data_IF_950277792042
#
_entry.id   IF_950277792042
#
_cell.length_a   1.000
_cell.length_b   1.000
_cell.length_c   1.000
_cell.angle_alpha   90.00
_cell.angle_beta   90.00
_cell.angle_gamma   90.00
#
_symmetry.space_group_name_H-M   'P 1'
#
loop_
_entity.id
_entity.type
_entity.pdbx_description
1 polymer ?
#
# COMPACT_ATOMS: atom_id res chain seq x y z
N UNK A 1 6.32 -1.80 -28.54
CA UNK A 1 7.53 -1.98 -28.38
C UNK A 1 7.34 -2.71 -27.01
N UNK A 2 8.27 -4.07 -26.81
CA UNK A 2 7.86 -4.65 -25.89
C UNK A 2 8.46 -4.13 -24.45
N UNK A 3 8.21 -4.15 -23.34
CA UNK A 3 8.64 -3.72 -22.53
C UNK A 3 10.15 -4.14 -21.92
N UNK A 4 11.40 -4.02 -21.45
CA UNK A 4 12.58 -4.62 -20.62
C UNK A 4 12.19 -5.14 -19.43
N UNK A 5 12.79 -6.54 -19.10
CA UNK A 5 12.71 -6.82 -17.85
C UNK A 5 14.10 -6.32 -17.31
N UNK A 6 13.70 -6.27 -15.45
CA UNK A 6 14.99 -5.24 -14.78
C UNK A 6 15.18 -3.89 -15.06
N UNK A 7 13.86 -3.12 -15.27
CA UNK A 7 14.02 -1.85 -15.89
C UNK A 7 12.55 -1.30 -15.22
N UNK A 8 12.62 -0.30 -14.39
CA UNK A 8 11.69 0.60 -14.24
C UNK A 8 11.22 1.80 -15.30
N UNK A 9 10.17 1.74 -15.88
CA UNK A 9 10.12 2.21 -17.30
C UNK A 9 8.76 3.40 -17.19
N UNK A 10 9.32 4.84 -17.40
CA UNK A 10 8.83 5.85 -17.26
C UNK A 10 7.28 6.30 -18.06
N UNK A 11 6.07 6.36 -17.89
CA UNK A 11 5.11 6.45 -18.12
C UNK A 11 3.59 5.79 -17.65
N UNK A 12 2.49 6.08 -18.19
CA UNK A 12 1.34 5.92 -17.55
C UNK A 12 1.06 4.38 -17.42
N UNK A 13 0.84 3.94 -16.42
CA UNK A 13 0.80 2.24 -16.03
C UNK A 13 -0.72 1.59 -17.62
N UNK A 14 -1.36 2.75 -17.30
CA UNK A 14 -2.70 2.57 -18.69
C UNK A 14 -2.14 2.33 -20.15
N UNK A 15 -1.15 2.78 -20.13
CA UNK A 15 -0.80 2.90 -21.94
C UNK A 15 0.47 1.67 -21.54
N UNK A 16 1.75 1.61 -20.87
CA UNK A 16 2.67 1.14 -20.64
C UNK A 16 2.40 -0.63 -20.00
N UNK A 17 1.24 -0.86 -19.99
CA UNK A 17 0.89 -2.09 -19.64
C UNK A 17 0.73 -3.45 -20.77
N UNK A 18 0.01 -2.42 -21.71
CA UNK A 18 -0.50 -2.53 -23.01
C UNK A 18 0.91 -3.13 -23.68
N UNK A 19 2.49 -2.62 -23.57
CA UNK A 19 3.48 -2.69 -23.97
C UNK A 19 4.42 -4.14 -23.71
N UNK A 20 3.34 -4.87 -22.81
CA UNK A 20 4.05 -5.69 -22.07
C UNK A 20 4.06 -7.24 -22.66
N UNK A 21 4.30 -7.80 -22.75
CA UNK A 21 4.71 -9.15 -23.26
C UNK A 21 3.45 -10.42 -22.92
N UNK A 22 2.79 -10.54 -23.53
CA UNK A 22 1.33 -11.74 -23.25
C UNK A 22 1.87 -12.63 -22.30
N UNK A 23 1.18 -13.11 -21.34
CA UNK A 23 1.24 -14.50 -20.81
C UNK A 23 3.00 -14.32 -19.85
N UNK A 24 3.60 -13.39 -19.47
CA UNK A 24 4.99 -12.89 -19.16
C UNK A 24 5.16 -13.00 -17.76
N UNK A 25 3.78 -12.23 -16.85
CA UNK A 25 4.49 -11.75 -15.82
C UNK A 25 3.81 -13.25 -14.80
N UNK A 26 4.46 -13.77 -13.77
CA UNK A 26 4.43 -14.50 -13.15
C UNK A 26 3.10 -14.29 -11.84
N UNK A 27 3.54 -12.62 -10.90
CA UNK A 27 3.09 -12.16 -10.35
C UNK A 27 3.21 -10.72 -10.25
N UNK A 28 2.03 -9.80 -10.43
CA UNK A 28 1.95 -8.22 -10.13
C UNK A 28 1.79 -8.14 -8.63
N UNK A 29 2.27 -7.00 -7.85
CA UNK A 29 2.16 -6.42 -6.58
C UNK A 29 2.38 -4.97 -6.75
N UNK A 30 1.40 -4.36 -6.02
CA UNK A 30 1.42 -2.67 -6.25
C UNK A 30 0.37 -2.43 -5.07
N UNK A 31 0.69 -0.87 -4.98
CA UNK A 31 -0.39 0.10 -4.45
C UNK A 31 -0.50 1.09 -5.07
N UNK A 32 -1.78 1.17 -5.36
CA UNK A 32 -2.67 2.63 -6.36
C UNK A 32 -2.28 3.39 -5.40
N UNK A 33 -2.79 4.75 -6.33
CA UNK A 33 -3.51 6.07 -5.39
C UNK A 33 -4.71 5.94 -4.80
N UNK A 34 -4.80 6.16 -3.28
CA UNK A 34 -5.64 5.90 -2.37
C UNK A 34 -6.60 6.74 -2.35
N UNK A 35 -6.30 7.99 -3.09
CA UNK A 35 -7.60 9.04 -3.17
C UNK A 35 -7.97 9.79 -2.08
N UNK A 36 -6.65 10.28 -1.37
CA UNK A 36 -6.49 10.97 -0.01
C UNK A 36 -6.68 12.53 -0.12
N UNK A 37 -5.71 12.93 -1.29
CA UNK A 37 -5.95 14.32 -1.37
C UNK A 37 -4.36 14.79 -1.56
N UNK A 38 -3.73 13.89 -1.66
CA UNK A 38 -2.45 13.87 -1.63
C UNK A 38 -1.87 14.99 -3.14
N UNK A 39 -0.75 15.52 -3.32
CA UNK A 39 0.00 16.13 -4.28
C UNK A 39 -0.35 15.51 -5.40
N UNK A 40 -0.31 14.24 -6.03
CA UNK A 40 -0.10 13.56 -7.05
C UNK A 40 -1.62 13.74 -7.53
N UNK A 41 -2.57 13.17 -6.57
CA UNK A 41 -4.03 13.10 -6.56
C UNK A 41 -4.80 14.45 -7.16
N UNK A 42 -4.37 15.87 -6.97
CA UNK A 42 -4.81 16.91 -7.00
C UNK A 42 -5.72 17.30 -7.89
N UNK A 43 -5.31 16.57 -9.19
CA UNK A 43 -6.21 16.45 -10.23
C UNK A 43 -6.86 15.61 -11.15
N UNK A 44 -7.14 14.51 -9.83
CA UNK A 44 -7.36 13.16 -10.33
C UNK A 44 -9.35 13.48 -9.62
N UNK A 45 -10.22 12.78 -10.14
CA UNK A 45 -11.97 13.28 -9.85
C UNK A 45 -11.82 11.65 -9.27
N UNK A 46 -12.77 11.81 -8.55
CA UNK A 46 -12.99 10.32 -8.21
C UNK A 46 -13.51 9.23 -9.39
N UNK A 47 -14.33 9.70 -10.19
CA UNK A 47 -14.85 8.97 -11.36
C UNK A 47 -13.29 8.59 -12.29
N UNK A 48 -12.26 9.60 -12.50
CA UNK A 48 -10.72 9.09 -13.08
C UNK A 48 -10.08 7.96 -12.25
N UNK A 49 -10.29 8.39 -10.97
CA UNK A 49 -9.48 7.57 -9.97
C UNK A 49 -10.02 5.86 -10.03
N UNK A 50 -11.24 5.92 -10.21
CA UNK A 50 -12.23 3.99 -10.67
C UNK A 50 -11.96 3.80 -11.96
N UNK A 51 -11.92 4.90 -13.16
CA UNK A 51 -11.47 4.78 -14.63
C UNK A 51 -10.29 4.00 -14.13
N UNK A 52 -8.96 4.32 -14.14
CA UNK A 52 -7.80 4.01 -13.52
C UNK A 52 -7.53 2.80 -12.63
N UNK A 53 -8.28 2.71 -11.75
CA UNK A 53 -8.40 1.61 -10.98
C UNK A 53 -9.00 0.14 -11.94
N UNK A 54 -9.54 -0.05 -12.51
CA UNK A 54 -10.57 -0.35 -13.76
C UNK A 54 -9.86 -1.12 -14.83
N UNK A 55 -9.51 0.51 -15.29
CA UNK A 55 -8.26 -0.01 -16.78
C UNK A 55 -7.41 -0.75 -16.14
N UNK A 56 -6.30 -0.37 -15.06
CA UNK A 56 -5.08 -0.94 -14.90
C UNK A 56 -5.32 -2.68 -14.46
N UNK A 57 -6.59 -2.74 -13.61
CA UNK A 57 -6.84 -4.20 -13.40
C UNK A 57 -7.08 -4.72 -14.53
N UNK A 58 -8.27 -4.50 -15.24
CA UNK A 58 -8.06 -5.20 -16.71
C UNK A 58 -6.67 -5.38 -17.48
N UNK A 59 -6.26 -4.41 -17.74
CA UNK A 59 -4.87 -4.42 -18.37
C UNK A 59 -3.60 -5.66 -18.13
N UNK A 60 -3.97 -6.40 -16.53
CA UNK A 60 -3.49 -7.21 -16.25
C UNK A 60 -3.53 -8.77 -16.93
N UNK A 61 -4.99 -8.72 -17.16
CA UNK A 61 -5.67 -10.00 -17.78
C UNK A 61 -4.26 -10.51 -18.63
N UNK A 62 -3.88 -10.22 -19.57
CA UNK A 62 -3.63 -10.69 -20.73
C UNK A 62 -2.18 -11.00 -20.96
N UNK A 63 -1.04 -9.59 -19.92
CA UNK A 63 0.46 -9.87 -19.73
C UNK A 63 0.65 -10.89 -18.13
N UNK A 64 -0.42 -11.18 -17.61
CA UNK A 64 -0.39 -12.34 -16.34
C UNK A 64 -0.25 -13.80 -17.10
N UNK A 65 0.90 -14.61 -17.03
CA UNK A 65 0.63 -16.49 -17.04
C UNK A 65 -0.30 -16.97 -16.43
N UNK A 66 -1.08 -17.56 -17.66
CA UNK A 66 -2.26 -18.36 -16.95
C UNK A 66 -1.78 -19.19 -15.42
N UNK A 67 -2.41 -19.25 -14.34
CA UNK A 67 -1.83 -19.30 -12.92
C UNK A 67 -1.43 -18.41 -12.44
N UNK A 68 -1.19 -17.35 -12.86
CA UNK A 68 -0.70 -16.15 -12.41
C UNK A 68 -1.56 -15.36 -11.63
N UNK A 69 -0.58 -14.40 -10.37
CA UNK A 69 -1.42 -13.72 -9.86
C UNK A 69 -1.45 -12.30 -9.74
N UNK A 70 -2.23 -11.34 -9.67
CA UNK A 70 -2.40 -10.02 -9.21
C UNK A 70 -2.89 -9.52 -8.07
N UNK A 71 -1.84 -8.84 -7.28
CA UNK A 71 -1.84 -8.65 -5.10
C UNK A 71 -2.46 -6.86 -5.23
N UNK A 72 -3.25 -6.59 -4.60
CA UNK A 72 -3.71 -5.50 -4.91
C UNK A 72 -3.47 -4.62 -3.35
N UNK A 73 -2.46 -4.14 -3.15
CA UNK A 73 -2.53 -3.41 -1.37
C UNK A 73 -3.21 -2.01 -1.57
N UNK A 74 -4.44 -1.74 -0.81
CA UNK A 74 -5.07 -0.50 -0.41
C UNK A 74 -5.92 -1.00 0.65
N UNK A 75 -6.25 0.72 0.93
CA UNK A 75 -6.90 0.91 2.21
C UNK A 75 -8.67 1.36 1.78
N UNK A 76 -9.32 1.33 2.76
CA UNK A 76 -10.49 1.99 2.36
C UNK A 76 -10.41 3.39 2.76
N UNK A 77 -11.00 4.06 1.86
CA UNK A 77 -11.27 5.85 1.90
C UNK A 77 -12.07 6.04 3.60
N UNK A 78 -11.10 6.31 4.12
CA UNK A 78 -11.78 7.03 5.54
C UNK A 78 -12.95 8.40 5.93
N UNK A 79 -12.20 9.31 5.15
CA UNK A 79 -13.05 10.11 5.00
C UNK A 79 -13.31 10.87 3.55
N UNK A 80 -14.59 9.72 2.88
CA UNK A 80 -15.06 10.03 1.70
C UNK A 80 -16.12 11.56 2.11
N UNK A 81 -15.81 12.77 1.24
CA UNK A 81 -16.53 13.36 1.65
C UNK A 81 -18.52 13.49 0.71
N UNK A 82 -19.33 13.55 1.89
CA UNK A 82 -20.45 12.77 1.41
C UNK A 82 -21.59 14.07 1.98
N UNK A 83 -21.78 15.05 1.22
CA UNK A 83 -23.29 16.21 1.41
C UNK A 83 -24.16 15.44 1.89
N UNK A 84 -24.71 14.56 1.64
CA UNK A 84 -25.75 14.18 1.74
C UNK A 84 -26.05 13.24 3.18
N UNK A 85 -24.84 12.81 3.66
CA UNK A 85 -25.07 12.42 5.08
C UNK A 85 -25.16 13.44 6.20
N UNK A 86 -26.36 13.42 7.08
CA UNK A 86 -26.64 13.81 8.23
C UNK A 86 -25.46 13.89 9.26
N UNK A 87 -25.94 15.42 9.90
CA UNK A 87 -24.46 15.38 10.84
C UNK A 87 -24.95 15.04 11.65
N UNK A 88 -23.50 14.40 12.46
CA UNK A 88 -23.84 14.07 13.96
C UNK A 88 -23.62 15.10 14.58
N UNK A 89 -24.61 14.69 15.64
CA UNK A 89 -24.49 16.07 16.74
C UNK A 89 -23.76 15.72 17.63
N UNK A 90 -22.52 16.14 18.36
CA UNK A 90 -21.82 16.07 19.22
C UNK A 90 -22.47 17.22 20.32
N UNK A 91 -22.74 16.52 21.44
CA UNK A 91 -22.49 18.16 22.59
C UNK A 91 -21.05 18.21 22.57
N UNK A 92 -20.89 19.85 22.56
CA UNK A 92 -19.92 20.84 22.67
C UNK A 92 -19.60 20.03 23.94
N UNK A 93 -18.62 18.78 24.32
CA UNK A 93 -18.37 18.88 25.70
C UNK A 93 -17.07 20.25 25.56
N UNK A 94 -17.10 21.11 26.29
CA UNK A 94 -16.57 22.08 26.05
C UNK A 94 -15.39 21.87 26.70
N UNK A 95 -13.92 21.36 25.92
CA UNK A 95 -13.02 21.93 26.27
C UNK A 95 -12.67 23.39 26.56
N UNK A 96 -12.22 23.53 27.80
CA UNK A 96 -11.73 24.92 27.66
C UNK A 96 -11.69 25.86 27.06
N UNK A 97 -12.56 26.64 26.26
CA UNK A 97 -12.28 27.73 24.97
C UNK A 97 -11.11 28.27 25.54
N UNK A 98 -9.75 28.21 24.83
CA UNK A 98 -9.06 29.02 25.32
C UNK A 98 -9.41 30.49 25.32
N UNK A 99 -9.61 31.43 26.55
CA UNK A 99 -9.70 32.71 26.32
C UNK A 99 -9.25 33.89 25.58
N UNK A 100 -7.77 33.26 24.99
CA UNK A 100 -6.85 34.36 24.18
C UNK A 100 -7.67 34.62 22.64
N UNK A 101 -7.78 35.75 22.59
CA UNK A 101 -8.46 36.50 21.88
C UNK A 101 -7.75 36.65 20.65
N UNK A 102 -8.23 36.80 19.08
CA UNK A 102 -7.02 37.52 17.98
C UNK A 102 -6.25 38.72 18.53
N UNK A 103 -6.98 39.45 18.95
CA UNK A 103 -6.44 40.88 19.24
C UNK A 103 -5.70 40.83 20.50
N UNK A 104 -5.53 39.45 21.23
CA UNK A 104 -4.27 39.56 22.19
C UNK A 104 -2.61 38.76 21.52
N UNK A 105 -3.46 37.79 20.73
CA UNK A 105 -2.25 37.09 19.75
C UNK A 105 -1.61 38.12 18.94
N UNK A 106 -2.30 39.29 18.13
CA UNK A 106 -1.50 40.65 17.30
C UNK A 106 -1.12 41.37 18.37
N UNK A 107 -1.42 41.21 19.28
CA UNK A 107 -0.53 42.47 20.10
C UNK A 107 0.45 42.03 20.75
N UNK A 108 0.56 40.72 21.09
CA UNK A 108 1.68 39.92 22.11
C UNK A 108 2.98 39.68 20.17
N UNK A 109 2.30 39.99 19.24
CA UNK A 109 3.30 39.47 18.50
C UNK A 109 3.38 40.69 17.92
N UNK A 110 2.84 42.12 17.82
CA UNK A 110 3.57 43.47 18.24
C UNK A 110 4.34 43.55 18.79
N UNK A 111 4.42 43.11 19.85
CA UNK A 111 5.43 43.58 21.35
C UNK A 111 6.58 42.81 20.85
N UNK A 112 5.79 41.29 20.78
CA UNK A 112 7.70 40.95 20.65
C UNK A 112 7.49 40.26 18.99
N UNK A 113 8.39 40.85 17.92
CA UNK A 113 7.95 40.58 16.60
C UNK A 113 9.05 39.51 16.33
N UNK A 114 9.57 39.30 16.96
CA UNK A 114 10.81 37.81 16.83
C UNK A 114 10.22 36.97 17.65
N UNK A 115 9.46 36.79 17.99
CA UNK A 115 8.80 35.59 18.57
C UNK A 115 7.91 35.13 17.26
N UNK A 116 8.42 33.56 17.61
CA UNK A 116 7.88 32.43 16.83
C UNK A 116 6.62 31.84 17.76
N UNK A 117 5.91 31.08 16.50
CA UNK A 117 4.52 30.69 17.79
C UNK A 117 4.61 29.91 18.56
N UNK A 118 5.70 29.04 19.16
CA UNK A 118 6.21 28.54 20.45
C UNK A 118 6.14 29.33 21.57
N UNK A 119 7.24 30.45 21.61
CA UNK A 119 7.40 31.37 22.24
C UNK A 119 6.15 32.21 22.62
N UNK A 120 5.25 32.96 21.86
CA UNK A 120 3.97 33.49 21.68
C UNK A 120 3.20 32.75 22.82
N UNK A 121 2.93 30.92 22.72
CA UNK A 121 2.18 30.44 23.25
C UNK A 121 2.49 30.29 24.79
N UNK A 122 3.84 30.31 25.10
CA UNK A 122 4.19 30.03 26.57
C UNK A 122 3.96 31.40 26.81
N UNK A 123 4.44 32.73 26.32
CA UNK A 123 3.64 34.02 26.57
C UNK A 123 2.31 34.23 27.39
N UNK A 124 1.56 33.56 26.40
CA UNK A 124 -0.28 33.72 26.63
C UNK A 124 -0.22 32.96 26.87
N UNK A 125 0.08 31.83 27.52
CA UNK A 125 -0.44 30.76 28.72
C UNK A 125 -1.14 29.58 27.89
N UNK A 126 -0.62 29.51 26.37
CA UNK A 126 -1.95 28.48 25.67
C UNK A 126 -1.13 27.61 25.13
N UNK A 127 -1.90 27.02 23.60
CA UNK A 127 -1.02 26.18 22.87
C UNK A 127 -1.17 26.72 21.62
N UNK A 128 0.48 26.39 21.33
CA UNK A 128 0.74 26.59 19.40
C UNK A 128 -0.03 26.32 18.57
N UNK A 129 -1.62 25.25 18.17
CA UNK A 129 -2.81 25.59 17.67
C UNK A 129 -3.06 26.78 18.19
N UNK A 130 -3.53 27.01 19.35
CA UNK A 130 -4.59 28.06 19.64
C UNK A 130 -3.98 29.80 18.71
N UNK A 131 -2.49 30.08 18.31
CA UNK A 131 -1.91 30.78 18.21
C UNK A 131 -1.64 30.69 16.79
N UNK A 132 -1.87 29.54 16.14
CA UNK A 132 -1.83 29.21 14.91
C UNK A 132 -3.29 29.82 14.33
N UNK A 133 -4.47 28.85 14.86
CA UNK A 133 -5.43 29.54 14.99
C UNK A 133 -5.67 31.22 14.93
N UNK A 134 -5.56 31.86 15.54
CA UNK A 134 -5.70 33.45 15.70
C UNK A 134 -5.26 34.15 14.84
N UNK A 135 -3.80 33.82 14.26
CA UNK A 135 -3.30 34.58 13.41
C UNK A 135 -3.37 34.13 12.07
N UNK A 136 -3.83 32.97 11.51
CA UNK A 136 -4.00 32.13 10.08
C UNK A 136 -5.16 31.97 10.06
N UNK A 137 -6.52 32.12 10.92
CA UNK A 137 -7.52 31.99 10.90
C UNK A 137 -8.18 29.99 10.96
N UNK A 138 -9.13 29.86 10.87
CA UNK A 138 -9.08 28.46 11.00
C UNK A 138 -8.50 27.50 9.87
N UNK A 139 -7.23 27.20 10.11
CA UNK A 139 -6.52 26.53 9.14
C UNK A 139 -7.62 25.34 8.45
N UNK A 140 -6.98 25.25 7.17
CA UNK A 140 -7.70 24.70 6.34
C UNK A 140 -8.24 23.08 6.49
N UNK A 141 -7.28 22.74 7.80
CA UNK A 141 -7.14 21.48 8.77
C UNK A 141 -8.62 21.20 9.42
N UNK A 142 -9.17 22.92 9.54
CA UNK A 142 -10.62 23.04 10.24
C UNK A 142 -11.40 22.52 9.46
N UNK A 143 -11.26 22.40 8.24
CA UNK A 143 -12.46 22.00 7.12
C UNK A 143 -12.72 20.65 6.98
N UNK A 144 -11.89 20.17 7.27
CA UNK A 144 -11.75 18.47 7.19
C UNK A 144 -12.76 17.85 8.14
N UNK A 145 -13.06 18.20 9.35
CA UNK A 145 -13.84 18.09 10.46
C UNK A 145 -15.32 19.17 10.29
N UNK A 146 -15.65 19.98 9.46
CA UNK A 146 -16.83 20.81 8.97
C UNK A 146 -17.05 20.25 8.02
N UNK A 147 -16.41 18.96 6.72
CA UNK A 147 -16.92 18.21 6.19
C UNK A 147 -17.87 17.52 6.23
N UNK A 148 -19.09 16.86 6.16
CA UNK A 148 -19.61 15.45 5.93
C UNK A 148 -19.21 14.82 5.69
N UNK A 149 -18.42 13.33 6.01
CA UNK A 149 -17.60 12.91 5.53
C UNK A 149 -17.76 10.66 6.34
N UNK A 150 -18.16 9.98 5.01
CA UNK A 150 -18.08 8.54 5.62
C UNK A 150 -16.73 8.03 5.26
N UNK A 151 -16.92 6.86 5.40
CA UNK A 151 -16.36 5.62 4.85
C UNK A 151 -16.60 4.77 3.45
N UNK A 152 -15.67 5.08 3.03
CA UNK A 152 -16.16 4.29 1.23
C UNK A 152 -15.48 3.09 1.07
N UNK A 153 -15.81 2.05 1.32
CA UNK A 153 -15.11 0.53 1.16
C UNK A 153 -15.01 0.74 -0.32
N UNK A 154 -13.37 0.43 -0.63
CA UNK A 154 -12.60 0.28 -1.93
C UNK A 154 -12.60 -0.90 -2.31
N UNK A 155 -12.66 -2.16 -1.16
CA UNK A 155 -12.80 -3.07 -1.87
C UNK A 155 -13.76 -4.37 -2.85
N UNK A 156 -15.49 -3.64 -2.88
CA UNK A 156 -16.28 -3.85 -3.75
C UNK A 156 -15.77 -3.43 -4.95
N UNK A 157 -15.19 -2.51 -5.01
CA UNK A 157 -14.83 -1.76 -6.46
C UNK A 157 -13.70 -2.47 -6.83
N UNK A 158 -12.80 -2.78 -6.24
CA UNK A 158 -11.73 -3.86 -6.80
C UNK A 158 -11.66 -5.09 -6.98
N UNK A 159 -12.64 -5.57 -6.26
CA UNK A 159 -13.29 -7.03 -6.73
C UNK A 159 -14.20 -6.97 -8.04
N UNK A 160 -14.95 -6.46 -8.00
CA UNK A 160 -15.59 -6.18 -9.32
C UNK A 160 -14.77 -5.81 -10.58
N UNK A 161 -13.95 -4.78 -10.17
CA UNK A 161 -12.75 -4.65 -11.57
C UNK A 161 -12.02 -5.91 -12.30
N UNK A 162 -11.30 -6.20 -10.97
CA UNK A 162 -11.17 -8.04 -11.48
C UNK A 162 -12.24 -9.10 -11.82
N UNK A 163 -12.91 -9.44 -11.19
CA UNK A 163 -14.32 -9.75 -12.13
C UNK A 163 -14.46 -9.92 -13.34
N UNK A 164 -14.11 -7.80 -13.96
CA UNK A 164 -14.78 -7.97 -15.10
C UNK A 164 -14.09 -8.13 -16.08
N UNK A 165 -12.55 -8.11 -15.82
CA UNK A 165 -11.32 -8.83 -16.19
C UNK A 165 -11.39 -9.85 -16.52
N UNK A 166 -12.27 -10.66 -15.78
CA UNK A 166 -11.74 -12.48 -15.79
C UNK A 166 -10.71 -12.99 -15.26
N UNK A 167 -10.60 -12.30 -14.39
CA UNK A 167 -9.61 -12.56 -12.44
C UNK A 167 -10.29 -13.05 -11.48
N UNK A 168 -10.17 -13.88 -10.80
CA UNK A 168 -10.72 -14.31 -9.91
C UNK A 168 -10.27 -14.22 -8.27
N UNK A 169 -10.92 -13.48 -7.65
CA UNK A 169 -10.53 -13.02 -5.89
C UNK A 169 -10.14 -14.28 -5.35
N UNK A 170 -9.05 -14.67 -5.26
CA UNK A 170 -9.00 -16.39 -4.88
C UNK A 170 -8.21 -15.83 -3.23
N UNK A 171 -7.94 -15.03 -2.77
CA UNK A 171 -7.55 -14.73 -1.13
C UNK A 171 -7.65 -13.36 -1.30
N UNK A 172 -7.65 -13.06 0.46
CA UNK A 172 -7.62 -11.66 1.09
C UNK A 172 -6.89 -11.92 2.34
N UNK A 173 -5.89 -10.74 2.35
CA UNK A 173 -4.93 -10.24 3.54
C UNK A 173 -5.31 -9.32 4.00
N UNK A 174 -4.84 -9.15 5.52
CA UNK A 174 -4.91 -7.94 5.82
C UNK A 174 -2.95 -7.55 6.37
N UNK A 175 -2.87 -6.37 5.87
CA UNK A 175 -1.90 -6.10 6.31
C UNK A 175 -1.79 -5.09 8.04
N UNK A 176 -1.60 -5.01 9.10
CA UNK A 176 -2.04 -4.47 10.17
C UNK A 176 -0.03 -4.02 10.49
N UNK A 177 -0.65 -2.19 10.56
CA UNK A 177 0.54 -1.47 10.50
C UNK A 177 0.35 -0.60 12.05
N UNK A 178 1.63 0.27 11.74
CA UNK A 178 1.83 1.00 13.23
C UNK A 178 0.62 2.01 13.04
N UNK A 179 -0.63 2.43 14.64
CA UNK A 179 -1.39 3.14 14.13
C UNK A 179 -1.27 4.35 13.73
N UNK A 180 -2.03 5.11 12.38
CA UNK A 180 -1.78 6.02 11.94
C UNK A 180 -2.33 7.67 12.72
N UNK A 181 -1.91 7.79 14.35
CA UNK A 181 -2.39 8.81 15.18
C UNK A 181 -2.38 9.96 14.39
N UNK A 182 -1.31 10.34 14.04
CA UNK A 182 -1.66 11.81 13.19
C UNK A 182 -2.33 12.16 12.47
N UNK A 183 -2.79 10.79 11.08
CA UNK A 183 -4.34 10.97 10.36
C UNK A 183 -5.53 11.00 10.92
N UNK A 184 -5.62 10.13 11.87
CA UNK A 184 -6.31 9.90 12.41
C UNK A 184 -6.99 10.88 13.92
N UNK A 185 -7.03 11.91 13.62
CA UNK A 185 -7.37 13.45 14.44
C UNK A 185 -8.79 13.64 14.55
N UNK A 186 -9.97 12.79 13.78
CA UNK A 186 -11.53 12.94 14.18
C UNK A 186 -11.76 11.34 15.25
N UNK A 187 -10.71 10.66 15.63
CA UNK A 187 -10.83 9.58 16.45
C UNK A 187 -10.99 10.36 18.01
N UNK A 188 -10.23 11.06 18.28
CA UNK A 188 -10.94 12.20 19.27
C UNK A 188 -12.07 12.92 19.41
N UNK A 189 -12.32 13.43 18.07
CA UNK A 189 -13.94 14.21 18.20
C UNK A 189 -14.97 13.04 17.74
N UNK A 190 -15.27 11.57 17.31
CA UNK A 190 -16.03 10.41 17.19
C UNK A 190 -15.66 9.19 17.88
N UNK A 191 -16.40 8.89 17.30
CA UNK A 191 -16.51 7.22 17.51
C UNK A 191 -15.70 6.42 16.20
N UNK A 192 -15.02 7.20 15.32
CA UNK A 192 -14.29 6.12 14.86
C UNK A 192 -12.61 6.00 14.95
N UNK A 193 -12.60 4.51 15.04
CA UNK A 193 -11.30 4.33 14.83
C UNK A 193 -9.77 4.26 14.24
N UNK A 194 -9.16 4.86 14.65
CA UNK A 194 -7.42 4.99 14.41
C UNK A 194 -7.49 3.86 13.12
N UNK A 195 -6.58 4.19 11.94
CA UNK A 195 -6.09 3.52 10.66
C UNK A 195 -4.59 2.72 11.44
N UNK A 196 -5.48 1.22 10.79
CA UNK A 196 -4.25 0.53 11.66
C UNK A 196 -3.76 -0.64 10.46
N UNK A 197 -4.71 -1.02 9.50
CA UNK A 197 -4.40 -1.69 8.54
C UNK A 197 -4.87 -1.16 6.94
N UNK A 198 -4.40 -2.18 5.95
CA UNK A 198 -4.73 -2.47 4.52
C UNK A 198 -4.79 -3.59 4.26
N UNK A 199 -5.85 -3.54 3.22
CA UNK A 199 -6.35 -4.79 2.45
C UNK A 199 -5.38 -5.31 1.58
N UNK A 200 -4.83 -6.64 1.54
CA UNK A 200 -4.88 -7.55 0.43
C UNK A 200 -4.92 -8.45 -0.44
N UNK A 201 -5.74 -7.77 -2.14
CA UNK A 201 -6.92 -8.69 -2.48
C UNK A 201 -5.68 -9.30 -3.75
N UNK A 202 -5.80 -10.84 -3.97
CA UNK A 202 -4.88 -11.40 -4.23
C UNK A 202 -5.99 -11.76 -5.37
N UNK A 203 -6.12 -11.52 -6.66
CA UNK A 203 -6.57 -11.96 -7.81
C UNK A 203 -5.78 -13.48 -8.51
N UNK A 204 -6.29 -14.64 -9.34
CA UNK A 204 -5.84 -15.08 -9.54
C UNK A 204 -5.83 -15.20 -11.31
N UNK A 205 -5.24 -15.48 -12.28
CA UNK A 205 -5.65 -15.82 -13.68
C UNK A 205 -5.83 -17.30 -13.87
N UNK A 206 -7.34 -17.40 -14.59
CA UNK A 206 -7.11 -18.94 -14.40
C UNK A 206 -5.89 -19.62 -15.08
N UNK A 207 -5.90 -20.95 -14.65
CA UNK A 207 -4.66 -21.63 -15.65
C UNK A 207 -4.24 -22.85 -14.67
N UNK A 208 -2.80 -23.48 -15.26
CA UNK A 208 -2.55 -24.41 -13.81
C UNK A 208 -1.55 -23.11 -13.29
N UNK A 209 -1.44 -23.90 -11.66
CA UNK A 209 -0.73 -23.31 -10.92
C UNK A 209 -0.68 -24.51 -10.38
N UNK A 210 0.68 -24.34 -9.98
CA UNK A 210 1.33 -25.77 -8.96
C UNK A 210 1.72 -25.17 -7.51
N UNK A 211 0.98 -25.82 -6.70
CA UNK A 211 1.25 -25.57 -5.40
C UNK A 211 2.36 -25.86 -4.61
N UNK A 212 3.38 -25.16 -4.93
CA UNK A 212 5.05 -25.38 -4.32
C UNK A 212 4.93 -25.58 -2.70
N UNK A 213 4.83 -25.89 -1.76
CA UNK A 213 5.43 -26.27 -0.12
C UNK A 213 6.61 -26.09 0.10
N UNK A 214 7.36 -25.94 -0.63
CA UNK A 214 8.41 -25.75 -0.50
C UNK A 214 9.32 -24.44 -0.39
N UNK A 215 8.38 -23.40 -0.86
CA UNK A 215 9.09 -21.93 -1.55
C UNK A 215 9.00 -21.21 -0.39
N UNK A 216 8.61 -21.69 1.09
CA UNK A 216 8.51 -21.13 2.07
C UNK A 216 9.35 -22.16 3.57
N UNK A 217 10.00 -22.06 4.40
CA UNK A 217 10.38 -23.10 5.19
C UNK A 217 9.03 -22.87 6.39
N UNK A 218 9.39 -24.42 7.41
CA UNK A 218 7.65 -24.44 7.79
C UNK A 218 7.51 -23.32 8.79
N UNK A 219 8.49 -22.64 9.35
CA UNK A 219 7.97 -21.55 9.93
C UNK A 219 7.75 -20.19 9.78
N UNK A 220 7.87 -20.33 8.30
CA UNK A 220 7.29 -18.61 7.58
C UNK A 220 6.09 -19.30 7.01
N UNK A 221 5.71 -20.43 6.90
CA UNK A 221 4.47 -21.16 6.62
C UNK A 221 3.33 -20.92 7.64
N UNK A 222 3.92 -21.37 9.18
CA UNK A 222 3.39 -20.86 10.54
C UNK A 222 3.00 -19.09 10.84
N UNK A 223 4.06 -18.97 10.72
CA UNK A 223 4.07 -17.35 11.40
C UNK A 223 3.61 -15.97 9.79
N UNK A 224 3.69 -16.24 8.84
CA UNK A 224 2.88 -15.74 7.53
C UNK A 224 1.92 -16.45 6.39
N UNK A 225 2.92 -17.70 5.86
CA UNK A 225 2.01 -18.21 4.58
C UNK A 225 0.86 -18.33 4.67
N UNK A 226 0.40 -19.04 6.07
CA UNK A 226 -1.05 -19.61 6.08
C UNK A 226 -2.08 -18.67 6.93
N UNK A 227 -1.52 -17.34 7.09
CA UNK A 227 -1.71 -16.38 8.35
C UNK A 227 -2.82 -15.07 7.06
N UNK A 228 -4.25 -14.90 7.23
CA UNK A 228 -4.98 -14.04 6.54
C UNK A 228 -4.26 -12.65 7.35
N UNK A 229 -3.54 -12.19 8.68
CA UNK A 229 -3.19 -10.89 8.63
C UNK A 229 -1.65 -11.21 9.14
N UNK A 230 -1.39 -10.11 8.41
CA UNK A 230 0.49 -10.03 8.60
C UNK A 230 0.27 -8.67 9.51
N UNK A 231 1.32 -8.61 10.02
CA UNK A 231 1.77 -7.81 11.18
C UNK A 231 3.23 -7.39 11.00
N UNK A 232 3.49 -6.35 10.56
CA UNK A 232 4.62 -5.27 10.60
C UNK A 232 4.91 -3.92 10.68
N UNK A 233 5.67 -3.17 10.95
CA UNK A 233 5.54 -1.65 11.00
C UNK A 233 5.57 -1.80 9.10
N UNK A 234 5.25 -0.01 9.38
CA UNK A 234 5.09 0.57 8.54
C UNK A 234 6.88 1.32 8.33
N UNK A 235 6.83 2.16 7.27
CA UNK A 235 7.74 2.54 6.94
C UNK A 235 7.97 3.93 8.04
N UNK A 236 9.07 4.36 8.61
CA UNK A 236 8.85 5.34 9.37
C UNK A 236 9.35 6.98 8.60
N UNK A 237 10.47 6.56 7.72
CA UNK A 237 11.63 7.80 7.03
C UNK A 237 11.01 7.97 5.74
N UNK A 238 9.89 8.62 5.58
CA UNK A 238 9.00 9.15 4.04
C UNK A 238 10.02 10.41 3.66
N UNK A 239 11.26 11.16 3.52
CA UNK A 239 11.65 12.27 3.39
C UNK A 239 11.76 11.99 1.87
N UNK A 240 12.14 11.07 0.69
CA UNK A 240 12.33 10.68 -0.39
C UNK A 240 10.82 10.47 -0.95
N UNK A 241 9.69 9.65 -0.36
CA UNK A 241 8.37 9.46 -1.41
C UNK A 241 7.22 9.13 0.03
N UNK A 242 6.12 10.14 0.03
CA UNK A 242 5.74 10.44 0.16
C UNK A 242 4.19 9.06 1.30
N UNK A 243 4.88 7.81 0.38
CA UNK A 243 3.72 6.44 0.73
C UNK A 243 4.70 5.18 0.29
N UNK A 244 5.31 4.66 1.03
CA UNK A 244 6.02 3.72 0.76
C UNK A 244 5.47 2.31 2.04
N UNK A 245 5.02 1.23 0.90
CA UNK A 245 5.40 0.17 1.81
C UNK A 245 6.56 -0.56 2.31
N UNK A 246 6.45 -0.95 3.31
CA UNK A 246 7.75 -2.01 3.92
C UNK A 246 8.36 -2.89 2.70
N UNK A 247 9.64 -3.17 2.70
CA UNK A 247 9.96 -4.16 2.04
C UNK A 247 9.52 -5.47 2.11
N UNK A 248 9.10 -5.81 3.61
CA UNK A 248 8.38 -7.06 3.58
C UNK A 248 6.70 -7.23 2.83
N UNK A 249 6.26 -6.71 2.99
CA UNK A 249 5.16 -6.68 1.77
C UNK A 249 5.29 -7.48 0.43
N UNK A 250 5.84 -6.66 -0.49
CA UNK A 250 6.36 -7.29 -1.36
C UNK A 250 7.08 -8.80 -1.57
N UNK A 251 7.96 -8.71 -0.63
CA UNK A 251 8.84 -9.94 -0.22
C UNK A 251 8.02 -11.34 0.08
N UNK A 252 6.98 -10.60 0.96
CA UNK A 252 5.99 -12.30 1.14
C UNK A 252 5.40 -12.31 -0.03
N UNK A 253 4.82 -11.74 -0.85
CA UNK A 253 4.16 -11.95 -1.90
C UNK A 253 5.01 -12.79 -3.00
N UNK A 254 5.81 -12.32 -3.62
CA UNK A 254 6.66 -12.49 -4.30
C UNK A 254 7.33 -14.15 -3.87
N UNK A 255 7.97 -14.23 -2.59
CA UNK A 255 8.13 -16.02 -2.21
C UNK A 255 7.03 -16.78 -2.13
N UNK A 256 5.66 -16.66 -1.56
CA UNK A 256 4.95 -17.02 -2.08
C UNK A 256 3.99 -17.43 -3.30
N UNK A 257 4.25 -16.50 -4.13
CA UNK A 257 3.55 -16.90 -5.58
C UNK A 257 4.45 -17.05 -6.69
N UNK A 258 5.93 -16.74 -6.73
CA UNK A 258 6.77 -16.74 -7.95
C UNK A 258 7.65 -17.98 -7.46
N UNK A 259 8.31 -18.67 -8.61
CA UNK A 259 9.54 -19.15 -8.57
C UNK A 259 10.77 -17.89 -8.69
N UNK A 260 12.14 -18.30 -8.32
CA UNK A 260 13.51 -17.80 -8.77
C UNK A 260 13.40 -17.90 -10.42
N UNK A 261 13.81 -16.79 -11.30
CA UNK A 261 13.97 -16.23 -12.22
C UNK A 261 12.76 -15.61 -12.94
N UNK A 262 11.26 -16.30 -12.64
CA UNK A 262 10.10 -15.19 -12.85
C UNK A 262 10.16 -13.81 -12.85
N UNK A 263 9.15 -13.17 -13.33
CA UNK A 263 9.24 -11.67 -13.39
C UNK A 263 7.89 -11.19 -12.74
N UNK A 264 8.51 -10.33 -11.75
CA UNK A 264 7.53 -9.81 -10.90
C UNK A 264 6.72 -8.20 -11.57
N UNK A 265 5.45 -7.67 -11.50
CA UNK A 265 5.31 -6.51 -12.02
C UNK A 265 4.81 -5.59 -10.86
N UNK A 266 5.42 -4.43 -11.54
CA UNK A 266 5.01 -2.90 -10.27
C UNK A 266 4.36 -2.09 -11.18
N UNK A 267 2.98 -1.83 -11.39
CA UNK A 267 2.28 -0.91 -11.94
C UNK A 267 2.55 0.57 -11.55
N UNK A 268 3.13 0.49 -10.41
CA UNK A 268 2.96 1.96 -9.36
C UNK A 268 4.09 2.05 -8.61
N UNK A 269 5.08 1.74 -9.06
CA UNK A 269 7.16 1.27 -8.61
C UNK A 269 7.15 2.42 -8.02
N UNK A 270 6.81 3.62 -7.82
CA UNK A 270 6.97 4.51 -6.83
C UNK A 270 8.64 4.76 -6.18
N UNK A 271 9.09 4.55 -4.82
CA UNK A 271 10.37 4.08 -4.52
C UNK A 271 11.21 3.34 -5.33
N UNK A 272 10.85 2.30 -5.75
CA UNK A 272 10.99 0.76 -6.30
C UNK A 272 11.23 -0.66 -5.14
N UNK A 273 10.77 -0.11 -4.03
CA UNK A 273 10.46 -1.65 -3.20
C UNK A 273 10.42 -2.67 -3.02
N UNK A 274 9.27 -2.50 -4.90
CA UNK A 274 9.09 -3.92 -4.99
C UNK A 274 10.32 -4.78 -6.01
N UNK A 275 10.83 -3.94 -6.97
CA UNK A 275 11.91 -4.18 -7.49
C UNK A 275 13.54 -4.58 -6.82
N UNK A 276 13.59 -3.84 -5.33
CA UNK A 276 13.82 -4.46 -4.87
C UNK A 276 14.12 -5.65 -4.03
N UNK A 277 12.45 -5.98 -3.81
CA UNK A 277 12.34 -7.07 -3.21
C UNK A 277 12.12 -8.64 -4.15
N UNK A 278 12.21 -7.76 -5.29
CA UNK A 278 12.26 -9.05 -6.67
C UNK A 278 13.78 -9.57 -6.72
N UNK A 279 14.70 -8.51 -7.02
CA UNK A 279 16.32 -8.49 -7.04
C UNK A 279 16.39 -9.27 -5.28
N UNK A 280 16.34 -8.78 -4.46
CA UNK A 280 16.63 -9.96 -3.39
C UNK A 280 16.30 -11.11 -3.37
N UNK A 281 15.07 -11.35 -4.03
CA UNK A 281 14.63 -12.89 -3.76
C UNK A 281 14.94 -13.82 -5.17
N UNK A 282 16.03 -13.58 -5.84
CA UNK A 282 16.58 -13.82 -7.33
C UNK A 282 14.99 -13.86 -8.23
N UNK A 283 14.62 -12.92 -8.55
CA UNK A 283 13.16 -12.51 -9.37
C UNK A 283 13.33 -11.74 -10.55
N UNK A 284 12.98 -12.11 -11.54
CA UNK A 284 13.28 -10.21 -12.51
C UNK A 284 12.30 -9.34 -12.12
N UNK A 285 11.83 -8.12 -13.00
CA UNK A 285 11.07 -7.18 -12.32
C UNK A 285 10.36 -6.21 -14.03
N UNK A 286 9.38 -5.99 -13.71
CA UNK A 286 9.19 -4.83 -14.68
C UNK A 286 8.56 -3.83 -13.47
N UNK A 287 9.51 -2.51 -13.60
CA UNK A 287 8.26 -1.21 -12.65
C UNK A 287 8.02 -0.17 -14.04
N UNK A 288 7.15 0.30 -14.01
CA UNK A 288 6.03 1.40 -14.42
C UNK A 288 6.14 2.61 -13.47
N UNK A 289 6.23 3.94 -13.49
CA UNK A 289 6.66 4.53 -12.70
C UNK A 289 6.04 6.00 -13.58
N UNK A 290 5.13 7.01 -13.07
CA UNK A 290 5.01 8.13 -13.42
C UNK A 290 5.46 9.45 -13.70
N UNK A 291 6.21 9.30 -12.61
CA UNK A 291 7.17 10.33 -12.25
C UNK A 291 8.58 10.40 -12.42
N UNK A 292 8.85 10.94 -13.21
CA UNK A 292 10.92 11.18 -13.40
C UNK A 292 11.64 10.69 -12.62
N UNK A 293 11.16 12.05 -10.99
CA UNK A 293 11.81 12.12 -9.95
C UNK A 293 11.89 10.31 -8.75
N UNK A 294 10.24 9.71 -9.11
CA UNK A 294 10.64 8.37 -8.47
C UNK A 294 11.22 7.17 -9.48
N UNK A 295 11.14 7.73 -10.96
CA UNK A 295 12.05 6.47 -11.50
C UNK A 295 13.41 6.53 -11.58
N UNK A 296 14.19 7.71 -11.34
CA UNK A 296 15.19 7.87 -10.70
C UNK A 296 15.79 7.18 -9.61
N UNK A 297 14.60 7.35 -8.70
CA UNK A 297 15.23 7.30 -7.20
C UNK A 297 14.94 5.41 -6.98
N UNK A 298 13.95 4.88 -7.84
CA UNK A 298 13.98 3.58 -8.19
C UNK A 298 14.63 2.74 -8.41
N UNK A 299 15.17 3.19 -9.79
CA UNK A 299 16.61 2.86 -10.27
C UNK A 299 17.63 2.70 -9.45
N UNK A 300 18.11 3.66 -8.73
CA UNK A 300 19.00 3.63 -7.90
C UNK A 300 19.07 2.75 -7.46
N UNK A 301 17.82 2.84 -6.40
CA UNK A 301 17.47 1.72 -5.13
C UNK A 301 17.90 -0.08 -6.13
N UNK A 302 17.13 -0.05 -6.79
CA UNK A 302 17.51 -1.39 -7.73
C UNK A 302 19.25 -1.61 -8.17
N UNK A 303 19.24 -0.77 -8.46
CA UNK A 303 20.85 -0.87 -8.83
C UNK A 303 21.93 -1.06 -7.77
N UNK A 304 21.22 -1.04 -6.58
CA UNK A 304 21.77 -1.11 -5.34
C UNK A 304 21.79 -2.10 -4.45
N UNK A 305 20.35 -2.97 -5.03
CA UNK A 305 20.05 -4.27 -4.30
C UNK A 305 21.21 -5.22 -5.30
N UNK A 306 21.22 -6.14 -4.45
CA UNK A 306 21.69 -7.82 -4.46
C UNK A 306 21.39 -9.00 -3.79
N UNK A 307 20.79 -10.07 -4.66
CA UNK A 307 20.04 -10.86 -4.37
C UNK A 307 20.99 -11.54 -2.99
N UNK A 308 20.56 -11.68 -1.83
CA UNK A 308 19.92 -12.50 -1.34
C UNK A 308 20.30 -13.69 -0.93
N UNK A 309 21.72 -14.06 -0.41
CA UNK A 309 22.20 -15.45 -0.28
C UNK A 309 21.29 -16.16 0.46
N UNK A 310 20.42 -16.79 0.30
CA UNK A 310 19.70 -17.77 1.46
C UNK A 310 19.88 -19.26 0.15
N UNK A 311 20.94 -19.64 1.14
CA UNK A 311 21.36 -21.09 1.12
C UNK A 311 20.15 -22.50 0.63
N UNK A 312 19.08 -22.27 0.55
CA UNK A 312 17.99 -22.67 0.10
C UNK A 312 16.99 -22.66 -0.67
N UNK A 313 18.38 -23.31 -2.35
CA UNK A 313 17.16 -23.65 -3.11
C UNK A 313 17.75 -25.02 -3.49
N UNK A 314 17.18 -26.22 -2.77
CA UNK A 314 17.48 -27.56 -3.46
C UNK A 314 16.39 -27.76 -5.08
N UNK A 315 17.12 -26.79 -5.68
CA UNK A 315 16.46 -27.46 -7.67
C UNK A 315 16.46 -28.34 -7.59
N UNK A 316 14.78 -28.85 -7.87
CA UNK A 316 13.92 -30.20 -7.90
C UNK A 316 14.84 -30.24 -9.60
N UNK A 317 16.06 -31.04 -9.11
CA UNK A 317 16.00 -31.81 -10.82
C UNK A 317 15.43 -32.85 -10.41
N UNK A 318 14.59 -33.29 -11.91
CA UNK A 318 13.76 -33.57 -12.53
C UNK A 318 14.59 -34.98 -12.70
N UNK A 319 14.42 -36.72 -12.06
CA UNK A 319 14.91 -37.78 -12.45
C UNK A 319 14.68 -37.79 -14.12
N UNK A 320 16.01 -38.33 -15.15
CA UNK A 320 15.47 -39.11 -16.25
C UNK A 320 14.06 -39.44 -16.77
N UNK A 321 13.42 -39.75 -15.60
CA UNK A 321 12.18 -39.72 -16.66
C UNK A 321 11.04 -38.82 -16.09
N UNK A 322 11.74 -37.46 -15.71
CA UNK A 322 10.51 -36.39 -16.00
C UNK A 322 9.99 -37.03 -14.69
N UNK A 323 9.74 -37.68 -13.26
CA UNK A 323 8.78 -38.08 -12.12
C UNK A 323 9.72 -36.84 -11.22
N UNK A 324 9.12 -36.21 -11.02
CA UNK A 324 9.59 -35.56 -9.03
C UNK A 324 9.36 -36.97 -7.88
N UNK A 325 10.70 -36.43 -7.24
CA UNK A 325 11.02 -37.67 -5.73
C UNK A 325 10.32 -36.82 -5.11
N UNK A 326 9.10 -37.13 -4.58
CA UNK A 326 8.57 -36.53 -3.28
C UNK A 326 9.16 -37.18 -2.26
N UNK A 327 9.83 -36.70 -1.54
CA UNK A 327 10.30 -36.73 -0.04
C UNK A 327 9.51 -37.11 0.77
N UNK A 328 9.87 -38.15 1.75
CA UNK A 328 8.31 -38.49 2.41
C UNK A 328 8.80 -37.52 3.28
N UNK A 329 7.90 -36.80 4.09
CA UNK A 329 7.55 -36.06 5.37
C UNK A 329 6.70 -36.98 6.19
N UNK A 330 7.69 -37.12 7.31
CA UNK A 330 7.26 -38.51 8.56
C UNK A 330 5.78 -37.79 8.64
N UNK A 331 4.97 -39.02 8.89
CA UNK A 331 3.20 -38.98 8.56
C UNK A 331 3.24 -38.35 10.36
N UNK A 332 3.60 -38.12 11.38
CA UNK A 332 3.69 -37.33 12.77
C UNK A 332 3.35 -36.19 12.69
N UNK A 333 4.00 -35.09 11.68
CA UNK A 333 3.91 -33.87 11.46
C UNK A 333 2.38 -33.40 10.93
N UNK A 334 1.80 -34.48 10.20
CA UNK A 334 0.56 -34.33 9.86
C UNK A 334 -0.85 -34.69 10.84
N UNK A 335 -0.31 -34.56 12.02
CA UNK A 335 -1.38 -34.95 12.93
C UNK A 335 -1.64 -34.02 13.91
N UNK A 336 -0.80 -32.39 13.64
CA UNK A 336 -0.94 -31.46 14.51
C UNK A 336 -2.22 -30.62 13.76
N UNK A 337 -2.40 -30.88 12.33
CA UNK A 337 -3.15 -30.03 11.92
C UNK A 337 -4.86 -30.28 11.58
N UNK A 338 -5.15 -31.32 12.62
CA UNK A 338 -6.53 -32.12 12.65
C UNK A 338 -7.27 -31.68 14.03
N UNK A 339 -6.44 -31.03 15.03
CA UNK A 339 -7.06 -30.70 16.31
C UNK A 339 -6.62 -28.82 16.76
N UNK A 340 -6.44 -28.01 15.83
CA UNK A 340 -6.65 -26.53 15.72
C UNK A 340 -7.43 -25.83 15.44
#
# INVERSE_FOLDING_TARGET
MTLAINQIHLGDARELLLDIAPNSIACSVWSPPYFLGKQYEKYLSYEDWIALLRTVIASHYPVLKPGGFLVVNIADILCFPDKSMPRIQAPNISRQRSTISREDVLAAKAAHPAYNRYQLAELLGTSEQTIDRRLNGNNIRGGKYNTQTRVHLVGGIIEQAGSDAGLYLYDRRVWVKDAAWENSKWATLSYRAVDEFEYLYFFWKPGETVIDRDRLEPEEWREWGYRAVWKFPSVRANDDHEAKFPIELPRRVIRLLTDPGETVLDCFMGSGTTAVAAIEEDRNYIGIEREPQYVALASRAAAAAEPRNVLFHKSKVADSNGKFKRHSTNSEQLLFLREA
#
